data_IF_967065233135
#
_entry.id   IF_967065233135
#
_cell.length_a   1.000
_cell.length_b   1.000
_cell.length_c   1.000
_cell.angle_alpha   90.00
_cell.angle_beta   90.00
_cell.angle_gamma   90.00
#
_symmetry.space_group_name_H-M   'P 1'
#
loop_
_entity.id
_entity.type
_entity.pdbx_description
1 polymer ?
#
# COMPACT_ATOMS: atom_id res chain seq x y z
N UNK A 1 -17.84 -10.74 19.41
CA UNK A 1 -16.65 -11.01 19.18
C UNK A 1 -16.24 -9.68 17.72
N UNK A 2 -14.97 -9.47 18.42
CA UNK A 2 -14.61 -8.29 16.82
C UNK A 2 -13.15 -8.50 16.57
N UNK A 3 -12.37 -8.98 15.08
CA UNK A 3 -11.51 -9.25 15.18
C UNK A 3 -10.94 -7.70 14.01
N UNK A 4 -9.86 -7.08 14.67
CA UNK A 4 -9.30 -6.32 14.28
C UNK A 4 -8.15 -6.80 13.69
N UNK A 5 -8.03 -6.58 12.21
CA UNK A 5 -6.45 -6.47 11.26
C UNK A 5 -5.84 -5.20 11.31
N UNK A 6 -4.29 -4.97 11.80
CA UNK A 6 -3.47 -3.88 11.42
C UNK A 6 -2.66 -4.25 10.80
N UNK A 7 -2.16 -3.40 9.84
CA UNK A 7 -1.40 -3.23 9.18
C UNK A 7 0.17 -2.75 8.89
N UNK A 8 0.70 -3.78 9.51
CA UNK A 8 2.25 -2.96 9.50
C UNK A 8 3.00 -2.15 8.90
N UNK A 9 3.09 -0.86 9.63
CA UNK A 9 4.29 0.38 8.39
C UNK A 9 3.00 0.34 7.26
N UNK A 10 2.27 0.01 6.88
CA UNK A 10 1.45 0.47 5.60
C UNK A 10 1.92 1.42 4.87
N UNK A 11 2.18 2.44 5.19
CA UNK A 11 2.54 3.37 4.30
C UNK A 11 4.46 2.91 3.38
N UNK A 12 5.29 2.61 4.22
CA UNK A 12 6.60 2.18 4.09
C UNK A 12 7.07 0.79 3.46
N UNK A 13 5.75 -0.10 3.75
CA UNK A 13 5.55 -1.53 3.19
C UNK A 13 4.88 -1.71 1.32
N UNK A 14 4.44 0.04 1.56
CA UNK A 14 3.33 -0.13 0.12
C UNK A 14 4.31 -0.53 -1.49
N UNK A 15 4.38 -1.34 -2.11
CA UNK A 15 5.61 -1.38 -3.20
C UNK A 15 4.76 -0.80 -4.22
N UNK A 16 5.92 -0.12 -4.76
CA UNK A 16 6.10 1.12 -6.31
C UNK A 16 5.00 0.33 -7.38
N UNK A 17 5.22 -1.07 -7.67
CA UNK A 17 4.65 -1.68 -8.87
C UNK A 17 3.10 -1.56 -8.41
N UNK A 18 2.63 -2.16 -7.44
CA UNK A 18 1.37 -2.29 -6.83
C UNK A 18 1.06 -0.62 -7.17
N UNK A 19 1.32 0.32 -6.88
CA UNK A 19 0.75 1.77 -6.72
C UNK A 19 0.76 2.00 -8.59
N UNK A 20 2.01 1.61 -9.19
CA UNK A 20 1.81 2.07 -10.59
C UNK A 20 0.70 1.69 -11.19
N UNK A 21 0.32 0.36 -11.24
CA UNK A 21 -0.73 -0.87 -11.46
C UNK A 21 -1.99 -0.24 -11.22
N UNK A 22 -2.26 0.47 -9.41
CA UNK A 22 -3.27 0.81 -8.92
C UNK A 22 -3.59 1.95 -10.22
N UNK A 23 -3.01 3.29 -10.47
CA UNK A 23 -2.95 4.48 -10.24
C UNK A 23 -2.98 4.09 -12.21
N UNK A 24 -3.31 3.09 -13.22
CA UNK A 24 -3.27 2.38 -14.30
C UNK A 24 -4.87 2.15 -14.21
N UNK A 25 -5.42 0.90 -13.04
CA UNK A 25 -6.45 0.35 -13.13
C UNK A 25 -7.77 1.69 -12.73
N UNK A 26 -7.32 2.46 -11.88
CA UNK A 26 -8.02 3.85 -11.33
C UNK A 26 -8.64 4.73 -12.97
N UNK A 27 -7.50 4.48 -13.95
CA UNK A 27 -7.73 5.35 -15.39
C UNK A 27 -7.33 6.61 -14.99
N UNK A 28 -6.15 6.71 -14.18
CA UNK A 28 -5.31 7.92 -14.36
C UNK A 28 -4.67 8.35 -15.61
N UNK A 29 -4.89 9.57 -16.62
CA UNK A 29 -3.85 10.03 -17.47
C UNK A 29 -2.23 9.52 -17.08
N UNK A 30 -1.67 8.61 -18.30
CA UNK A 30 -0.49 8.34 -18.11
C UNK A 30 0.55 9.42 -17.71
N UNK A 31 0.45 10.61 -17.78
CA UNK A 31 1.42 11.62 -17.80
C UNK A 31 1.14 12.01 -16.67
N UNK A 32 -0.13 11.79 -15.72
CA UNK A 32 -0.26 12.11 -14.28
C UNK A 32 0.31 11.06 -13.68
N UNK A 33 0.18 10.08 -13.86
CA UNK A 33 0.65 8.49 -13.11
C UNK A 33 2.21 8.79 -13.34
N UNK A 34 2.93 9.28 -14.25
CA UNK A 34 4.50 9.45 -14.53
C UNK A 34 4.66 10.03 -13.15
N UNK A 35 4.33 11.25 -13.64
CA UNK A 35 4.72 12.66 -12.54
C UNK A 35 4.32 12.19 -10.86
N UNK A 36 3.38 10.97 -10.42
CA UNK A 36 3.53 10.97 -9.14
C UNK A 36 4.25 9.67 -9.01
N UNK A 37 4.30 8.99 -9.80
CA UNK A 37 5.63 8.13 -10.08
C UNK A 37 6.82 8.36 -9.71
N UNK A 38 7.11 9.42 -10.29
CA UNK A 38 8.37 10.04 -10.22
C UNK A 38 8.78 10.90 -8.76
N UNK A 39 7.91 11.22 -8.69
CA UNK A 39 7.12 11.68 -7.16
C UNK A 39 7.57 11.00 -6.02
N UNK A 40 7.33 9.79 -6.26
CA UNK A 40 7.88 8.81 -5.24
C UNK A 40 8.72 7.82 -5.06
N UNK A 41 9.49 7.87 -6.43
CA UNK A 41 11.16 7.07 -6.69
C UNK A 41 11.53 7.90 -6.36
N UNK A 42 12.03 9.01 -6.47
CA UNK A 42 13.02 10.13 -6.46
C UNK A 42 13.75 10.49 -5.31
N UNK A 43 12.62 10.73 -4.34
CA UNK A 43 13.27 11.09 -2.62
C UNK A 43 14.61 9.81 -2.33
N UNK A 44 15.73 10.21 -1.99
CA UNK A 44 16.57 10.20 -1.11
C UNK A 44 16.33 10.07 0.12
N UNK A 45 16.66 9.02 1.07
CA UNK A 45 16.62 8.90 2.79
C UNK A 45 17.78 9.06 3.65
N UNK A 46 17.86 9.58 4.47
CA UNK A 46 18.98 9.79 5.30
C UNK A 46 18.57 9.69 6.95
N UNK A 47 19.43 8.56 7.88
CA UNK A 47 18.85 7.86 8.79
C UNK A 47 19.65 9.11 9.94
N UNK A 48 18.95 9.94 10.40
CA UNK A 48 19.93 10.90 11.59
C UNK A 48 20.12 9.96 12.97
N UNK A 49 21.28 10.01 12.89
CA UNK A 49 21.61 9.27 14.03
C UNK A 49 22.37 10.28 15.12
N UNK A 50 22.15 10.86 16.01
CA UNK A 50 22.31 11.74 17.31
C UNK A 50 23.18 12.67 16.57
N UNK A 51 21.96 13.17 15.83
CA UNK A 51 21.81 13.97 14.95
C UNK A 51 23.09 14.47 14.18
N UNK A 52 23.56 13.37 13.57
CA UNK A 52 24.90 13.49 12.10
C UNK A 52 23.83 12.55 11.63
N UNK A 53 23.67 12.81 9.96
CA UNK A 53 23.10 12.35 9.07
C UNK A 53 24.05 11.38 8.59
N UNK A 54 22.93 10.08 8.18
CA UNK A 54 23.98 8.89 7.79
C UNK A 54 24.42 9.04 6.37
N UNK A 55 24.76 8.04 5.58
CA UNK A 55 24.86 7.60 4.37
C UNK A 55 23.53 7.96 3.65
N UNK A 56 23.50 8.43 2.40
CA UNK A 56 21.77 8.70 1.66
C UNK A 56 21.53 7.10 0.91
N UNK A 57 20.30 6.75 1.05
CA UNK A 57 20.03 5.68 0.61
C UNK A 57 18.66 6.15 0.07
N UNK A 58 18.10 5.15 -0.95
CA UNK A 58 16.86 5.39 -1.79
C UNK A 58 16.02 4.10 -1.42
N UNK A 59 14.97 4.73 -1.03
CA UNK A 59 14.00 3.66 -0.24
C UNK A 59 13.52 2.66 -2.06
N UNK A 60 13.31 1.71 -1.63
CA UNK A 60 12.90 0.67 -2.88
C UNK A 60 11.06 0.88 -3.32
N UNK A 61 10.28 0.95 -2.49
CA UNK A 61 9.23 0.90 -1.65
C UNK A 61 8.84 1.90 -0.33
N UNK A 62 7.53 2.03 -0.17
CA UNK A 62 6.62 2.85 0.33
C UNK A 62 6.45 4.36 -0.49
N UNK A 63 5.55 4.73 0.64
CA UNK A 63 5.03 6.42 0.08
C UNK A 63 5.12 7.30 1.60
N UNK A 64 5.15 8.47 1.62
CA UNK A 64 5.40 9.64 1.88
C UNK A 64 4.62 10.16 3.16
N UNK A 65 4.28 9.84 4.49
CA UNK A 65 3.14 9.14 5.21
C UNK A 65 2.59 10.90 5.41
N UNK A 66 3.87 12.04 5.46
CA UNK A 66 3.05 13.65 6.01
C UNK A 66 2.97 14.43 4.33
N UNK A 67 2.57 13.50 3.30
CA UNK A 67 2.23 13.81 2.09
C UNK A 67 0.53 13.71 1.54
N UNK A 68 -0.11 14.61 1.70
CA UNK A 68 -1.99 15.18 1.38
C UNK A 68 -1.96 14.11 0.04
N UNK A 69 -1.21 13.63 -0.62
CA UNK A 69 -1.51 12.93 -2.16
C UNK A 69 -1.07 11.29 -1.33
N UNK A 70 -0.02 11.46 -0.81
CA UNK A 70 0.03 9.83 -0.72
C UNK A 70 -1.23 9.06 0.43
N UNK A 71 -1.75 10.28 0.87
CA UNK A 71 -2.87 9.29 1.62
C UNK A 71 -3.88 8.89 0.83
N UNK A 72 -4.17 9.64 -0.09
CA UNK A 72 -4.99 9.16 -1.31
C UNK A 72 -4.59 8.04 -2.43
N UNK A 73 -3.32 7.88 -2.71
CA UNK A 73 -3.07 6.77 -3.17
C UNK A 73 -3.19 5.78 -2.42
N UNK A 74 -2.89 6.00 -0.82
CA UNK A 74 -2.86 4.67 -0.32
C UNK A 74 -4.07 4.05 0.14
N UNK A 75 -5.40 5.05 -0.20
CA UNK A 75 -6.93 4.80 0.09
C UNK A 75 -7.12 3.69 -1.15
N UNK A 76 -6.56 4.56 -2.54
CA UNK A 76 -6.73 3.65 -3.84
C UNK A 76 -6.22 2.69 -4.18
N UNK A 77 -5.03 2.41 -3.15
CA UNK A 77 -4.34 1.26 -3.02
C UNK A 77 -4.88 -0.07 -2.40
N UNK A 78 -5.73 0.77 -1.39
CA UNK A 78 -6.26 -0.40 -0.56
C UNK A 78 -7.97 -0.91 -1.04
N UNK A 79 -8.47 -0.06 -1.39
CA UNK A 79 -9.56 -0.14 -2.53
C UNK A 79 -9.18 -1.73 -3.45
N UNK A 80 -8.27 -0.99 -4.59
CA UNK A 80 -7.75 -2.12 -5.42
C UNK A 80 -7.32 -3.60 -4.74
N UNK A 81 -6.31 -3.52 -3.24
CA UNK A 81 -5.78 -4.64 -2.28
C UNK A 81 -7.87 -5.27 -2.16
N UNK A 82 -8.52 -4.76 -1.78
CA UNK A 82 -10.17 -5.05 -1.29
C UNK A 82 -10.63 -5.81 -2.30
N UNK A 83 -10.34 -5.24 -3.71
CA UNK A 83 -11.46 -5.73 -4.70
C UNK A 83 -10.63 -7.26 -5.07
N UNK A 84 -9.45 -7.28 -5.04
CA UNK A 84 -8.09 -8.29 -5.89
C UNK A 84 -8.69 -9.41 -4.72
N UNK A 85 -8.60 -9.20 -3.28
CA UNK A 85 -9.18 -10.19 -2.02
C UNK A 85 -10.56 -11.08 -2.34
N UNK A 86 -11.47 -9.96 -3.54
CA UNK A 86 -12.87 -10.80 -3.70
C UNK A 86 -13.00 -11.46 -4.87
N UNK A 87 -12.19 -11.06 -5.67
CA UNK A 87 -12.13 -11.80 -7.05
C UNK A 87 -11.26 -13.11 -6.26
N UNK A 88 -9.97 -13.24 -5.48
CA UNK A 88 -9.01 -14.25 -5.13
C UNK A 88 -10.12 -15.71 -4.42
N UNK A 89 -11.57 -14.75 -3.97
CA UNK A 89 -11.94 -15.58 -2.86
C UNK A 89 -13.24 -16.30 -4.05
N UNK A 90 -13.33 -15.49 -4.69
CA UNK A 90 -14.74 -16.09 -6.13
C UNK A 90 -13.94 -16.73 -6.48
N UNK A 91 -12.97 -16.76 -6.93
CA UNK A 91 -11.71 -18.16 -7.99
C UNK A 91 -11.39 -18.91 -7.13
N UNK A 92 -11.92 -19.18 -5.73
CA UNK A 92 -11.46 -20.09 -4.73
C UNK A 92 -9.66 -20.28 -4.33
N UNK A 93 -9.30 -19.06 -5.04
CA UNK A 93 -7.30 -19.19 -4.52
C UNK A 93 -7.34 -18.72 -3.59
N UNK A 94 -8.64 -18.01 -2.88
CA UNK A 94 -8.20 -17.44 -1.30
C UNK A 94 -9.75 -17.96 -0.57
N UNK A 95 -9.11 -18.80 0.63
CA UNK A 95 -10.06 -19.63 1.41
C UNK A 95 -10.66 -17.98 2.20
N UNK A 96 -11.77 -17.39 2.03
CA UNK A 96 -12.42 -16.25 3.44
C UNK A 96 -11.92 -16.89 4.57
N UNK A 97 -12.03 -16.37 5.77
CA UNK A 97 -11.65 -16.29 6.97
C UNK A 97 -13.01 -16.92 7.63
N UNK A 98 -13.79 -18.09 7.84
CA UNK A 98 -14.54 -18.14 8.59
C UNK A 98 -14.74 -18.51 10.36
N UNK A 99 -15.53 -17.68 10.63
CA UNK A 99 -15.42 -17.79 12.03
C UNK A 99 -17.04 -17.92 12.56
N UNK A 100 -16.88 -19.07 13.41
CA UNK A 100 -18.81 -19.44 13.69
C UNK A 100 -18.50 -19.39 15.37
N UNK A 101 -19.29 -19.17 15.94
CA UNK A 101 -19.43 -19.31 17.42
C UNK A 101 -19.88 -21.33 17.41
N UNK A 102 -19.24 -21.50 18.20
CA UNK A 102 -19.31 -22.77 18.10
C UNK A 102 -20.61 -22.98 18.57
N UNK A 103 -22.29 -23.21 17.76
CA UNK A 103 -22.95 -24.69 17.72
C UNK A 103 -22.44 -25.76 17.81
N UNK A 104 -21.75 -26.39 18.82
CA UNK A 104 -21.69 -28.08 18.48
C UNK A 104 -23.10 -28.81 18.23
N UNK A 105 -23.43 -28.95 17.32
CA UNK A 105 -24.40 -29.98 16.41
C UNK A 105 -25.19 -28.73 15.36
#
# INVERSE_FOLDING_TARGET
MAIKVDLEKAFDRLRWNFVEDTLQDVGLPTAMSRLIMNCIRTPTMQVLWNGKPSVSFTPQRGIRQDDPLSAYIFVLCMECLSQTIQVAINEGEWNPLRWGVGEFL
#
